data_IF_288304758528
#
_entry.id   IF_288304758528
#
_cell.length_a   1.000
_cell.length_b   1.000
_cell.length_c   1.000
_cell.angle_alpha   90.00
_cell.angle_beta   90.00
_cell.angle_gamma   90.00
#
_symmetry.space_group_name_H-M   'P 1'
#
loop_
_entity.id
_entity.type
_entity.pdbx_description
1 polymer ?
#
# COMPACT_ATOMS: atom_id res chain seq x y z
N UNK A 1 26.31 -14.31 -16.45
CA UNK A 1 25.37 -14.55 -15.50
C UNK A 1 25.35 -14.00 -14.49
N UNK A 2 24.55 -12.90 -13.88
CA UNK A 2 24.30 -12.47 -12.53
C UNK A 2 23.04 -13.02 -11.66
N UNK A 3 23.41 -13.88 -11.11
CA UNK A 3 22.22 -14.49 -10.16
C UNK A 3 22.28 -13.79 -9.02
N UNK A 4 20.76 -13.14 -8.69
CA UNK A 4 20.31 -12.39 -7.46
C UNK A 4 19.18 -13.16 -6.55
N UNK A 5 18.93 -12.89 -5.47
CA UNK A 5 18.00 -13.15 -4.67
C UNK A 5 16.76 -11.89 -4.90
N UNK A 6 16.06 -12.18 -4.49
CA UNK A 6 15.37 -10.95 -4.07
C UNK A 6 13.82 -10.99 -3.16
N UNK A 7 13.09 -10.38 -2.10
CA UNK A 7 12.60 -10.42 -1.09
C UNK A 7 11.36 -9.55 -1.00
N UNK A 8 10.39 -10.10 -0.96
CA UNK A 8 9.21 -9.15 -0.34
C UNK A 8 8.24 -10.07 0.57
N UNK A 9 7.41 -8.65 1.49
CA UNK A 9 6.74 -9.33 2.30
C UNK A 9 5.29 -8.70 2.12
N UNK A 10 4.44 -9.04 2.65
CA UNK A 10 2.50 -8.63 2.69
C UNK A 10 2.20 -9.04 3.87
N UNK A 11 1.10 -8.55 4.40
CA UNK A 11 0.31 -8.85 6.09
C UNK A 11 -1.06 -9.05 5.53
N UNK A 12 -1.86 -9.19 6.12
CA UNK A 12 -3.45 -8.68 6.35
C UNK A 12 -4.11 -8.00 7.07
N UNK A 13 -5.57 -7.81 6.43
CA UNK A 13 -5.95 -6.68 7.25
C UNK A 13 -5.82 -6.61 8.25
N UNK A 14 -6.21 -7.91 9.40
CA UNK A 14 -5.78 -8.31 10.83
C UNK A 14 -4.08 -7.89 11.20
N UNK A 15 -3.23 -7.94 10.28
CA UNK A 15 -2.40 -7.02 11.06
C UNK A 15 -2.02 -5.88 12.21
N UNK A 16 -1.52 -5.54 13.10
CA UNK A 16 -1.84 -4.33 14.20
C UNK A 16 -1.47 -3.29 12.90
N UNK A 17 -0.23 -3.13 12.61
CA UNK A 17 -0.37 -1.57 11.53
C UNK A 17 -1.03 -1.42 10.71
N UNK A 18 -1.60 -2.63 9.63
CA UNK A 18 -2.61 -2.43 8.79
C UNK A 18 -3.91 -2.26 9.61
N UNK A 19 -4.43 -2.68 11.09
CA UNK A 19 -5.55 -2.05 11.61
C UNK A 19 -5.94 -0.42 11.67
N UNK A 20 -4.25 0.08 12.08
CA UNK A 20 -4.20 1.57 12.46
C UNK A 20 -4.54 2.49 10.71
N UNK A 21 -3.69 1.44 9.82
CA UNK A 21 -3.96 2.46 8.16
C UNK A 21 -5.25 2.46 8.31
N UNK A 22 -5.93 1.19 8.44
CA UNK A 22 -7.26 0.83 7.86
C UNK A 22 -8.75 1.67 8.46
N UNK A 23 -8.41 2.18 10.01
CA UNK A 23 -8.61 2.73 10.78
C UNK A 23 -8.53 4.17 9.95
N UNK A 24 -7.53 4.69 9.74
CA UNK A 24 -7.18 6.41 9.42
C UNK A 24 -8.22 6.50 8.09
N UNK A 25 -7.87 5.41 7.12
CA UNK A 25 -8.16 5.69 5.77
C UNK A 25 -9.72 5.52 5.97
N UNK A 26 -10.53 4.76 6.65
CA UNK A 26 -11.62 5.02 7.01
C UNK A 26 -12.49 5.91 7.68
N UNK A 27 -12.22 7.07 8.47
CA UNK A 27 -12.12 8.15 9.18
C UNK A 27 -12.26 9.43 7.81
N UNK A 28 -10.70 9.25 6.92
CA UNK A 28 -10.55 9.93 5.80
C UNK A 28 -12.04 9.87 5.08
N UNK A 29 -12.42 8.50 4.61
CA UNK A 29 -13.22 8.37 3.44
C UNK A 29 -14.81 8.85 4.17
N UNK A 30 -14.91 8.72 6.11
CA UNK A 30 -16.12 9.04 6.17
C UNK A 30 -15.97 10.64 6.21
N UNK A 31 -15.31 11.68 6.32
CA UNK A 31 -14.69 12.98 6.13
C UNK A 31 -15.24 12.86 4.72
N UNK A 32 -14.56 12.41 3.51
CA UNK A 32 -14.89 13.10 2.34
C UNK A 32 -16.09 12.82 2.06
N UNK A 33 -16.61 11.34 2.33
CA UNK A 33 -18.15 11.56 2.05
C UNK A 33 -19.17 12.58 2.03
N UNK A 34 -18.96 13.33 3.45
CA UNK A 34 -19.61 14.84 3.82
C UNK A 34 -19.13 16.03 3.63
N UNK A 35 -17.94 15.91 2.81
CA UNK A 35 -17.07 17.08 2.89
C UNK A 35 -15.99 16.44 1.73
N UNK A 36 -16.03 16.91 0.39
CA UNK A 36 -15.01 16.67 -0.76
C UNK A 36 -13.59 17.33 -0.40
N UNK A 37 -13.92 18.73 0.38
CA UNK A 37 -12.51 19.48 0.22
C UNK A 37 -11.93 19.38 2.10
N UNK A 38 -12.34 18.39 2.48
CA UNK A 38 -11.72 17.80 4.05
C UNK A 38 -10.28 17.85 3.78
N UNK A 39 -9.81 18.77 5.14
CA UNK A 39 -8.30 18.15 5.33
C UNK A 39 -8.03 17.52 6.37
N UNK A 40 -7.73 16.40 6.32
CA UNK A 40 -7.13 15.29 7.15
C UNK A 40 -5.96 14.86 7.65
N UNK A 41 -5.65 14.60 8.39
CA UNK A 41 -4.14 14.06 9.09
C UNK A 41 -4.11 13.63 10.44
N UNK A 42 -5.52 12.51 10.22
CA UNK A 42 -5.66 11.88 11.35
C UNK A 42 -4.92 10.76 11.49
N UNK A 43 -4.00 9.93 12.46
CA UNK A 43 -3.67 8.65 12.80
C UNK A 43 -4.08 7.99 13.97
N UNK A 44 -3.97 6.49 14.15
CA UNK A 44 -4.01 5.61 14.82
C UNK A 44 -2.66 5.07 15.20
N UNK A 45 -2.81 4.81 16.41
CA UNK A 45 -2.14 3.43 17.31
C UNK A 45 -2.83 2.62 18.12
N UNK A 46 -2.84 1.35 18.04
CA UNK A 46 -3.07 0.21 19.24
C UNK A 46 -2.24 -0.63 19.65
N UNK A 47 -2.93 -1.12 21.25
CA UNK A 47 -2.48 -2.05 21.52
C UNK A 47 -3.25 -2.43 22.54
N UNK A 48 -3.16 -3.99 23.28
CA UNK A 48 -4.00 -4.58 23.49
C UNK A 48 -5.90 -4.28 23.00
N UNK A 49 -6.49 -4.14 24.35
CA UNK A 49 -7.66 -3.16 24.21
C UNK A 49 -7.94 -1.69 23.88
N UNK A 50 -6.58 -1.05 23.76
CA UNK A 50 -6.74 0.03 23.60
C UNK A 50 -6.64 0.95 22.15
N UNK A 51 -7.40 1.79 21.85
CA UNK A 51 -6.94 2.44 20.32
C UNK A 51 -6.55 3.89 20.58
N UNK A 52 -5.68 4.51 20.38
CA UNK A 52 -5.52 6.00 20.45
C UNK A 52 -5.62 6.92 19.08
N UNK A 53 -6.67 7.35 18.46
CA UNK A 53 -6.82 8.01 17.58
C UNK A 53 -6.36 9.80 17.87
N UNK A 54 -5.67 10.04 16.56
CA UNK A 54 -5.07 11.97 17.09
C UNK A 54 -4.59 11.95 16.00
N UNK A 55 -4.18 13.32 16.32
CA UNK A 55 -4.08 14.48 14.72
C UNK A 55 -4.84 15.27 14.29
N UNK A 56 -4.94 15.96 13.19
CA UNK A 56 -5.58 17.61 12.71
C UNK A 56 -6.94 16.89 11.99
N UNK A 57 -7.69 17.76 12.22
CA UNK A 57 -9.30 17.66 10.82
C UNK A 57 -9.40 19.34 10.70
N UNK A 58 -9.49 19.65 9.47
CA UNK A 58 -10.44 20.76 9.06
C UNK A 58 -11.42 20.26 8.67
N UNK A 59 -12.34 19.97 8.75
CA UNK A 59 -13.28 19.48 8.12
C UNK A 59 -14.81 20.07 8.34
N UNK A 60 -16.24 19.92 7.63
CA UNK A 60 -17.41 20.52 8.06
C UNK A 60 -18.42 19.35 8.72
N UNK A 61 -17.04 17.74 8.11
CA UNK A 61 -18.47 16.65 8.19
C UNK A 61 -18.02 16.66 9.78
N UNK A 62 -19.77 15.65 10.34
CA UNK A 62 -19.71 14.96 11.30
C UNK A 62 -19.12 13.81 11.46
N UNK A 63 -18.44 13.49 12.16
CA UNK A 63 -17.34 11.95 12.54
C UNK A 63 -17.57 11.48 14.01
N UNK A 64 -17.88 10.09 13.81
CA UNK A 64 -17.96 9.45 14.91
C UNK A 64 -17.00 8.06 14.55
N UNK A 65 -15.86 8.93 15.32
CA UNK A 65 -14.09 8.02 14.98
C UNK A 65 -14.07 6.87 15.88
N UNK A 66 -14.83 6.43 17.10
CA UNK A 66 -15.15 5.57 17.88
C UNK A 66 -15.93 4.68 17.29
N UNK A 67 -16.92 5.18 16.67
CA UNK A 67 -17.52 4.05 15.69
C UNK A 67 -16.84 3.28 14.75
N UNK A 68 -16.53 3.90 14.28
CA UNK A 68 -15.52 3.72 12.61
C UNK A 68 -14.21 2.53 13.33
N UNK A 69 -13.68 2.95 14.31
CA UNK A 69 -12.57 2.58 14.56
C UNK A 69 -13.28 0.95 15.02
N UNK A 70 -14.06 0.77 15.71
CA UNK A 70 -14.87 -0.85 16.02
C UNK A 70 -15.39 -1.12 15.37
N UNK A 71 -15.61 -0.75 14.28
CA UNK A 71 -16.63 -1.03 13.64
C UNK A 71 -15.35 -2.11 12.54
N UNK A 72 -14.34 -1.22 11.97
CA UNK A 72 -13.12 -1.53 11.47
C UNK A 72 -12.87 -3.13 12.26
N UNK A 73 -12.44 -3.04 13.45
CA UNK A 73 -11.74 -4.20 13.95
C UNK A 73 -12.61 -5.75 13.92
N UNK A 74 -13.99 -4.89 13.99
CA UNK A 74 -15.35 -6.14 13.46
C UNK A 74 -15.25 -6.86 12.52
N UNK A 75 -15.08 -6.10 11.73
CA UNK A 75 -14.59 -6.12 9.92
C UNK A 75 -13.81 -7.29 10.01
N UNK A 76 -12.64 -6.90 10.23
CA UNK A 76 -11.96 -7.67 10.09
C UNK A 76 -11.89 -9.08 10.98
N UNK A 77 -12.64 -8.72 12.26
CA UNK A 77 -12.90 -10.12 12.87
C UNK A 77 -12.42 -10.48 14.33
N UNK A 78 -11.76 -9.28 14.71
CA UNK A 78 -11.60 -9.13 16.35
C UNK A 78 -12.88 -8.88 16.98
N UNK A 79 -13.69 -9.80 18.18
CA UNK A 79 -14.85 -9.84 18.78
C UNK A 79 -14.72 -8.97 19.74
N UNK A 80 -13.40 -8.40 20.61
CA UNK A 80 -13.23 -7.78 21.41
C UNK A 80 -13.69 -6.35 21.69
N UNK A 81 -14.37 -6.20 22.83
CA UNK A 81 -14.63 -4.88 22.78
C UNK A 81 -13.05 -3.34 22.82
N UNK A 82 -12.93 -2.66 22.33
CA UNK A 82 -12.13 -1.76 22.60
C UNK A 82 -12.45 -0.74 22.83
N UNK A 83 -11.23 0.16 23.96
CA UNK A 83 -11.09 1.57 24.56
C UNK A 83 -10.86 2.26 23.67
N UNK A 84 -11.14 3.27 23.28
CA UNK A 84 -11.17 4.31 22.28
C UNK A 84 -10.97 5.77 22.78
N UNK A 85 -9.65 6.49 22.89
CA UNK A 85 -8.86 7.42 23.28
C UNK A 85 -9.00 8.51 22.12
N UNK A 86 -8.74 9.67 21.89
CA UNK A 86 -9.30 10.34 20.97
C UNK A 86 -8.51 11.92 21.61
N UNK A 87 -8.02 12.53 20.31
CA UNK A 87 -6.73 13.59 20.22
C UNK A 87 -6.91 14.24 19.30
N UNK A 88 -8.30 14.61 18.57
CA UNK A 88 -8.11 15.17 17.45
C UNK A 88 -8.58 16.83 17.04
N UNK A 89 -7.80 17.52 16.71
CA UNK A 89 -7.60 18.76 17.39
C UNK A 89 -8.01 19.64 15.68
N UNK A 90 -8.39 20.87 15.64
CA UNK A 90 -8.61 21.78 14.19
C UNK A 90 -7.39 22.23 13.51
N UNK A 91 -7.19 22.33 12.43
CA UNK A 91 -5.47 22.36 11.57
C UNK A 91 -5.54 23.58 12.42
N UNK A 92 -4.20 23.71 12.71
CA UNK A 92 -3.51 24.81 12.61
C UNK A 92 -3.90 26.47 11.69
N UNK A 93 -3.98 27.49 12.18
CA UNK A 93 -3.98 28.64 11.42
C UNK A 93 -2.87 28.91 10.60
N UNK A 94 -1.63 28.27 10.89
CA UNK A 94 -0.66 28.99 10.24
C UNK A 94 -0.31 28.15 9.03
N UNK A 95 -0.36 26.48 9.47
CA UNK A 95 -0.48 25.55 8.06
C UNK A 95 -1.66 26.20 6.74
N UNK A 96 -2.83 26.49 7.58
CA UNK A 96 -3.30 26.72 6.52
C UNK A 96 -3.30 28.12 6.19
N UNK A 97 -2.91 29.10 6.33
CA UNK A 97 -2.33 29.91 5.74
C UNK A 97 -0.78 29.60 4.51
N UNK A 98 -0.07 28.74 5.34
CA UNK A 98 1.21 28.56 4.62
C UNK A 98 0.77 28.06 2.87
N UNK A 99 -0.53 26.66 3.31
CA UNK A 99 -1.71 26.21 1.81
C UNK A 99 -1.91 26.96 1.45
N UNK A 100 -3.01 28.04 2.20
CA UNK A 100 -4.19 28.82 1.47
C UNK A 100 -3.86 29.95 0.35
N UNK A 101 -2.48 30.22 0.04
CA UNK A 101 -2.35 31.36 -1.17
C UNK A 101 -2.51 30.90 -2.47
N UNK A 102 -3.01 29.66 -2.92
CA UNK A 102 -3.10 29.01 -4.06
C UNK A 102 -4.22 27.46 -3.40
N UNK A 103 -5.21 27.58 -4.15
CA UNK A 103 -6.45 26.19 -4.11
C UNK A 103 -5.28 25.54 -4.37
N UNK A 104 -5.00 24.32 -3.90
CA UNK A 104 -3.81 23.11 -4.48
C UNK A 104 -2.78 23.41 -4.63
N UNK A 105 -1.65 23.89 -3.61
CA UNK A 105 -0.41 24.01 -3.35
C UNK A 105 -0.13 22.74 -2.44
N UNK A 106 1.35 22.06 -2.58
CA UNK A 106 1.65 21.33 -2.01
C UNK A 106 1.70 21.00 -0.21
N UNK A 107 0.99 20.66 0.25
CA UNK A 107 1.19 20.90 1.88
C UNK A 107 2.24 20.48 2.47
N UNK A 108 2.91 20.19 1.93
CA UNK A 108 4.72 19.67 2.60
C UNK A 108 5.47 19.58 1.54
N UNK A 109 6.63 19.72 1.52
CA UNK A 109 8.32 19.42 1.40
C UNK A 109 8.06 18.15 1.16
N UNK A 110 8.37 17.19 -0.03
CA UNK A 110 8.90 15.90 0.36
C UNK A 110 9.64 15.43 -1.27
N UNK A 111 9.79 13.91 -1.73
CA UNK A 111 10.25 13.43 -3.14
C UNK A 111 9.44 11.62 -2.59
N UNK A 112 8.76 12.00 -3.87
CA UNK A 112 7.71 10.56 -3.75
C UNK A 112 8.48 9.74 -5.55
N UNK A 113 8.07 8.82 -5.19
CA UNK A 113 8.55 7.55 -6.18
C UNK A 113 7.67 6.79 -6.71
N UNK A 114 7.45 6.73 -8.07
CA UNK A 114 6.65 5.91 -8.88
C UNK A 114 7.71 4.77 -9.59
N UNK A 115 6.89 3.56 -9.95
CA UNK A 115 7.48 2.47 -10.49
C UNK A 115 6.56 1.39 -11.01
N UNK A 116 6.94 1.10 -12.09
CA UNK A 116 6.69 -0.08 -12.91
C UNK A 116 7.77 -1.20 -14.10
N UNK A 117 7.07 -2.37 -13.62
CA UNK A 117 7.44 -3.41 -14.56
C UNK A 117 6.49 -4.25 -15.46
N UNK A 118 7.37 -5.17 -16.53
CA UNK A 118 6.55 -5.92 -17.22
C UNK A 118 6.73 -6.97 -16.74
N UNK A 119 6.93 -7.42 -15.00
CA UNK A 119 7.35 -8.12 -14.60
C UNK A 119 6.11 -9.23 -14.40
N UNK A 120 4.66 -8.03 -14.72
CA UNK A 120 3.39 -8.97 -13.72
C UNK A 120 2.52 -8.65 -14.58
N UNK A 121 1.37 -8.59 -14.51
CA UNK A 121 -0.22 -8.18 -15.56
C UNK A 121 -0.09 -6.60 -14.56
N UNK A 122 0.06 -6.95 -13.42
CA UNK A 122 -0.22 -5.57 -12.98
C UNK A 122 0.71 -4.24 -12.81
N UNK A 123 1.99 -4.77 -13.49
CA UNK A 123 3.04 -3.77 -13.87
C UNK A 123 3.59 -3.86 -12.56
N UNK A 124 3.41 -4.48 -11.45
CA UNK A 124 4.24 -4.96 -10.49
C UNK A 124 5.15 -5.78 -10.19
N UNK A 125 6.45 -5.20 -9.38
CA UNK A 125 7.37 -6.39 -8.94
C UNK A 125 7.00 -7.59 -8.82
N UNK A 126 7.27 -8.74 -9.34
CA UNK A 126 6.68 -9.90 -9.05
C UNK A 126 6.78 -10.64 -7.16
N UNK A 127 7.57 -10.23 -6.91
CA UNK A 127 7.74 -10.62 -5.57
C UNK A 127 6.50 -10.29 -4.42
N UNK A 128 6.29 -8.66 -4.61
CA UNK A 128 5.67 -7.84 -3.65
C UNK A 128 4.17 -8.28 -3.92
N UNK A 129 4.20 -8.40 -5.55
CA UNK A 129 2.57 -8.89 -5.97
C UNK A 129 2.63 -10.30 -5.80
N UNK A 130 3.21 -11.27 -5.66
CA UNK A 130 2.68 -12.57 -4.99
C UNK A 130 2.43 -12.65 -3.59
N UNK A 131 3.48 -12.17 -2.55
CA UNK A 131 3.28 -11.98 -1.36
C UNK A 131 1.72 -11.20 -1.23
N UNK A 132 1.34 -10.42 -1.84
CA UNK A 132 0.19 -9.93 -1.41
C UNK A 132 -0.64 -10.31 -1.99
N UNK A 133 -0.83 -11.50 -3.40
CA UNK A 133 -1.93 -12.22 -3.62
C UNK A 133 -2.06 -14.18 -2.28
N UNK A 134 -0.60 -14.23 -1.77
CA UNK A 134 -0.45 -14.52 -0.66
C UNK A 134 -1.54 -14.33 0.28
N UNK A 135 -1.43 -13.03 0.71
CA UNK A 135 -1.96 -12.46 2.13
C UNK A 135 -3.57 -12.03 1.78
N UNK A 136 -3.64 -11.90 0.23
CA UNK A 136 -5.00 -11.96 0.45
C UNK A 136 -5.94 -13.31 0.23
N UNK A 137 -5.13 -14.17 -0.58
CA UNK A 137 -5.76 -15.56 -0.11
C UNK A 137 -5.63 -16.13 0.98
N UNK A 138 -4.76 -15.76 2.24
CA UNK A 138 -4.73 -16.52 3.04
C UNK A 138 -6.02 -15.86 4.09
N UNK A 139 -6.74 -14.57 4.23
CA UNK A 139 -7.98 -13.91 4.16
C UNK A 139 -9.13 -14.55 4.13
N UNK A 140 -8.86 -14.92 2.85
CA UNK A 140 -10.08 -15.56 2.53
C UNK A 140 -9.87 -17.05 3.36
N UNK A 141 -9.32 -17.39 3.00
CA UNK A 141 -9.36 -18.88 3.76
C UNK A 141 -9.51 -18.84 5.19
N UNK A 142 -9.01 -17.76 5.91
CA UNK A 142 -9.30 -17.20 7.42
C UNK A 142 -11.17 -17.34 7.47
N UNK A 143 -11.38 -16.19 6.77
CA UNK A 143 -12.91 -16.26 6.74
C UNK A 143 -14.02 -17.31 6.45
N UNK A 144 -13.20 -18.04 5.19
CA UNK A 144 -13.87 -19.60 5.48
C UNK A 144 -13.84 -20.52 6.49
N UNK A 145 -12.92 -20.12 7.24
CA UNK A 145 -12.30 -21.24 8.39
C UNK A 145 -12.45 -20.39 9.72
N UNK A 146 -13.18 -19.32 10.23
CA UNK A 146 -13.19 -19.03 11.36
C UNK A 146 -12.97 -19.12 12.91
N UNK A 147 -13.08 -20.34 13.12
CA UNK A 147 -12.84 -21.01 13.78
C UNK A 147 -11.61 -21.58 13.89
N UNK A 148 -10.75 -21.62 12.81
CA UNK A 148 -9.36 -22.28 13.13
C UNK A 148 -8.23 -21.17 12.50
N UNK A 149 -8.68 -20.22 12.02
CA UNK A 149 -7.64 -19.07 11.78
C UNK A 149 -8.16 -17.73 12.31
N UNK A 150 -6.84 -17.26 13.00
CA UNK A 150 -7.40 -15.56 13.10
C UNK A 150 -6.59 -14.74 12.40
N UNK A 151 -7.23 -13.70 12.37
CA UNK A 151 -7.01 -12.36 11.46
C UNK A 151 -5.86 -12.09 11.21
N UNK A 152 -4.78 -12.22 12.15
CA UNK A 152 -3.21 -12.07 11.70
C UNK A 152 -2.74 -12.87 11.13
N UNK A 153 -1.72 -11.94 10.08
CA UNK A 153 -0.72 -12.74 9.29
C UNK A 153 0.38 -12.33 8.57
N UNK A 154 1.03 -12.73 8.02
CA UNK A 154 2.07 -12.47 7.17
C UNK A 154 2.45 -13.41 5.88
N UNK A 155 2.60 -12.56 4.91
CA UNK A 155 3.72 -13.86 3.97
C UNK A 155 5.19 -13.02 3.45
N UNK A 156 5.57 -13.95 2.62
CA UNK A 156 6.96 -13.62 1.68
C UNK A 156 7.11 -14.39 0.81
N UNK A 157 7.82 -13.72 -0.07
CA UNK A 157 8.51 -14.70 -1.26
C UNK A 157 9.81 -13.90 -1.47
N UNK A 158 10.67 -15.10 -1.97
CA UNK A 158 11.80 -14.77 -2.07
C UNK A 158 12.05 -15.52 -3.40
N UNK A 159 12.33 -14.55 -4.53
CA UNK A 159 12.77 -14.89 -6.23
C UNK A 159 14.00 -14.97 -6.53
N UNK A 160 14.41 -15.81 -7.02
CA UNK A 160 15.59 -15.68 -7.97
C UNK A 160 15.35 -15.45 -9.74
N UNK A 161 16.38 -14.06 -9.76
CA UNK A 161 16.73 -13.25 -10.36
C UNK A 161 18.08 -13.93 -11.74
N UNK A 162 17.49 -14.12 -13.02
CA UNK A 162 18.89 -14.49 -13.72
C UNK A 162 19.20 -13.66 -14.76
N UNK A 163 20.32 -12.37 -14.71
CA UNK A 163 20.52 -11.33 -16.19
C UNK A 163 19.45 -10.75 -15.92
N UNK A 164 18.52 -10.14 -14.92
CA UNK A 164 17.55 -9.54 -15.04
C UNK A 164 15.97 -9.92 -15.21
N UNK A 165 15.92 -11.49 -15.21
CA UNK A 165 14.55 -12.07 -15.48
C UNK A 165 14.11 -12.93 -14.29
N UNK A 166 12.86 -12.85 -13.82
CA UNK A 166 12.19 -13.85 -12.59
C UNK A 166 12.78 -15.34 -13.43
N UNK A 167 13.13 -16.08 -12.52
CA UNK A 167 13.27 -17.67 -13.22
C UNK A 167 12.11 -18.26 -12.34
N UNK A 168 12.24 -18.55 -11.40
CA UNK A 168 11.74 -19.10 -9.95
C UNK A 168 11.31 -18.72 -8.80
N UNK A 169 11.18 -19.33 -7.81
CA UNK A 169 10.74 -18.44 -6.08
C UNK A 169 11.28 -20.00 -5.35
N UNK A 170 12.12 -18.99 -4.80
CA UNK A 170 13.08 -19.76 -3.73
C UNK A 170 12.60 -20.51 -2.63
N UNK A 171 11.71 -19.37 -2.08
CA UNK A 171 11.38 -19.40 -0.48
C UNK A 171 10.00 -19.02 -0.59
N UNK A 172 8.84 -19.45 0.00
CA UNK A 172 7.77 -18.73 0.61
C UNK A 172 7.76 -18.98 1.92
N UNK A 173 7.67 -17.82 2.98
CA UNK A 173 7.19 -17.81 4.14
C UNK A 173 5.60 -17.23 4.23
N UNK A 174 4.90 -17.94 4.92
CA UNK A 174 3.56 -18.22 5.59
C UNK A 174 2.88 -18.20 6.78
N UNK A 175 2.78 -17.17 7.77
CA UNK A 175 2.92 -16.66 9.46
C UNK A 175 0.72 -16.43 9.64
N UNK A 176 0.79 -17.32 10.29
CA UNK A 176 -0.62 -17.20 10.38
C UNK A 176 -1.38 -17.16 11.97
N UNK A 177 -1.71 -16.65 12.20
CA UNK A 177 -2.70 -16.84 13.81
C UNK A 177 -3.97 -17.90 13.51
N UNK A 178 -4.03 -18.68 14.30
CA UNK A 178 -4.71 -19.41 14.39
C UNK A 178 -5.11 -20.21 16.36
N UNK A 179 -6.31 -21.04 15.98
CA UNK A 179 -6.76 -21.23 17.43
C UNK A 179 -5.78 -22.89 18.11
N UNK A 180 -6.10 -23.06 19.29
CA UNK A 180 -5.37 -23.82 19.49
C UNK A 180 -6.33 -25.52 19.43
N UNK A 181 -6.88 -25.10 18.88
CA UNK A 181 -8.03 -26.75 18.23
C UNK A 181 -7.41 -27.29 16.95
N UNK A 182 -6.40 -26.35 16.10
CA UNK A 182 -5.38 -26.75 15.26
C UNK A 182 -4.26 -27.30 15.22
N UNK A 183 -3.58 -28.56 15.02
CA UNK A 183 -2.45 -28.91 14.98
C UNK A 183 -1.68 -28.20 13.64
N UNK A 184 -0.16 -28.06 14.49
CA UNK A 184 0.94 -27.30 13.36
C UNK A 184 0.97 -28.65 12.26
N UNK A 185 0.65 -29.47 11.94
CA UNK A 185 0.61 -30.69 10.75
C UNK A 185 -0.29 -30.07 10.26
N UNK A 186 -1.75 -29.56 10.40
CA UNK A 186 -3.10 -29.77 9.93
C UNK A 186 -3.12 -28.01 9.47
N UNK A 187 -2.06 -26.92 10.09
CA UNK A 187 -1.93 -26.25 9.55
C UNK A 187 -1.41 -26.08 8.24
N UNK A 188 0.15 -26.90 8.32
CA UNK A 188 0.27 -26.52 7.66
C UNK A 188 -0.16 -27.36 5.73
N UNK A 189 -0.87 -28.44 6.20
CA UNK A 189 -1.44 -29.30 4.76
C UNK A 189 -2.49 -28.05 4.57
N UNK A 190 -3.24 -27.29 5.75
CA UNK A 190 -4.57 -26.58 4.79
C UNK A 190 -3.63 -25.00 4.15
N UNK A 191 -2.88 -24.40 4.92
CA UNK A 191 -1.87 -23.45 4.27
C UNK A 191 -1.18 -23.43 2.58
N UNK A 192 -0.54 -24.63 2.81
CA UNK A 192 -0.15 -25.45 1.46
C UNK A 192 -1.16 -25.34 0.72
N UNK A 193 -2.12 -26.63 0.86
CA UNK A 193 -3.11 -26.42 -0.25
C UNK A 193 -4.06 -25.23 -0.72
N UNK A 194 -4.41 -24.89 0.44
CA UNK A 194 -5.57 -23.65 0.02
C UNK A 194 -5.12 -22.22 0.06
N UNK A 195 -3.87 -22.07 0.57
CA UNK A 195 -3.44 -20.52 -0.27
C UNK A 195 -1.87 -20.52 -1.39
N UNK A 196 -1.13 -21.38 -0.66
CA UNK A 196 0.40 -21.52 -1.47
C UNK A 196 -0.04 -22.40 -3.00
N UNK A 197 -0.52 -23.50 -3.24
CA UNK A 197 -1.25 -23.74 -4.19
C UNK A 197 -2.36 -23.22 -5.25
N UNK A 198 -2.99 -22.23 -4.80
CA UNK A 198 -4.02 -22.00 -5.21
C UNK A 198 -3.35 -20.03 -5.93
N UNK A 199 -2.09 -19.87 -5.38
CA UNK A 199 -1.87 -18.50 -5.57
C UNK A 199 -0.65 -18.81 -6.62
N UNK A 200 0.06 -19.93 -6.48
CA UNK A 200 1.52 -20.09 -7.10
C UNK A 200 1.36 -20.89 -7.88
N UNK A 201 2.09 -20.10 -9.09
CA UNK A 201 2.04 -21.25 -10.56
C UNK A 201 2.71 -22.41 -9.94
N UNK A 202 2.73 -23.67 -10.65
CA UNK A 202 3.52 -24.78 -10.86
C UNK A 202 4.83 -24.69 -11.04
N UNK A 203 5.01 -23.48 -12.26
CA UNK A 203 6.15 -23.94 -13.33
C UNK A 203 7.05 -22.92 -12.47
N UNK A 204 6.64 -21.74 -11.25
CA UNK A 204 8.07 -21.02 -10.87
C UNK A 204 8.12 -21.69 -9.22
N UNK A 205 8.26 -22.82 -9.06
CA UNK A 205 8.56 -23.49 -7.79
C UNK A 205 9.04 -25.18 -8.65
N UNK A 206 10.11 -25.63 -7.42
CA UNK A 206 10.62 -27.06 -8.02
C UNK A 206 10.64 -27.46 -6.66
N UNK A 207 11.92 -28.67 -6.59
CA UNK A 207 12.44 -29.23 -5.44
C UNK A 207 13.09 -28.67 -4.76
N UNK A 208 13.75 -27.70 -5.13
CA UNK A 208 14.51 -26.71 -3.79
C UNK A 208 14.06 -25.80 -3.25
N UNK A 209 12.40 -25.51 -3.74
CA UNK A 209 11.90 -24.60 -3.22
C UNK A 209 11.45 -24.96 -1.63
N UNK A 210 11.45 -23.44 -1.03
CA UNK A 210 11.60 -23.31 0.34
C UNK A 210 10.18 -23.49 0.78
N UNK A 211 9.19 -23.83 1.81
CA UNK A 211 8.30 -23.62 2.65
C UNK A 211 8.39 -23.36 3.66
N UNK A 212 8.19 -22.01 4.61
CA UNK A 212 8.26 -22.18 5.75
C UNK A 212 6.69 -22.04 6.10
N UNK A 213 6.08 -22.57 6.73
CA UNK A 213 4.72 -22.27 7.37
C UNK A 213 4.77 -22.42 9.01
N UNK A 214 4.04 -21.28 9.61
CA UNK A 214 4.75 -20.74 10.92
C UNK A 214 5.84 -21.45 11.46
N UNK A 215 6.91 -21.09 11.23
CA UNK A 215 8.44 -21.78 11.24
C UNK A 215 8.66 -21.66 12.65
N UNK A 216 8.16 -20.44 13.32
CA UNK A 216 8.34 -20.50 15.07
C UNK A 216 7.28 -21.29 16.11
N UNK A 217 6.36 -21.90 15.42
CA UNK A 217 5.34 -22.82 15.55
C UNK A 217 4.23 -22.54 16.01
N UNK A 218 3.62 -21.92 17.20
CA UNK A 218 2.61 -21.52 17.95
C UNK A 218 2.23 -20.17 17.64
N UNK A 219 0.76 -19.49 17.14
CA UNK A 219 0.85 -18.23 16.87
C UNK A 219 -0.94 -18.19 16.70
N UNK A 220 -1.25 -18.10 18.58
CA UNK A 220 -2.54 -17.97 18.90
C UNK A 220 -2.81 -16.71 19.36
N UNK A 221 -1.65 -15.92 19.88
CA UNK A 221 -1.70 -14.57 20.36
C UNK A 221 -1.47 -13.37 18.96
N UNK A 222 -2.34 -12.71 18.34
CA UNK A 222 -2.30 -12.19 17.36
C UNK A 222 -2.87 -10.81 17.78
N UNK A 223 -2.89 -9.69 16.34
CA UNK A 223 -3.38 -8.24 16.34
C UNK A 223 -2.88 -7.42 17.44
N UNK A 224 -3.41 -6.68 17.99
CA UNK A 224 -2.93 -5.82 19.31
C UNK A 224 -2.79 -6.39 20.59
N UNK A 225 -2.89 -7.80 20.70
CA UNK A 225 -2.69 -8.22 21.61
C UNK A 225 -1.40 -9.14 21.84
N UNK A 226 -0.86 -8.82 20.45
CA UNK A 226 0.19 -10.25 20.12
C UNK A 226 1.22 -8.87 20.28
N UNK A 227 1.03 -7.83 19.04
CA UNK A 227 1.83 -6.97 18.92
C UNK A 227 1.66 -5.45 19.20
N UNK A 228 1.80 -3.84 19.48
CA UNK A 228 1.56 -2.92 18.69
C UNK A 228 1.17 -2.55 17.14
N UNK A 229 0.49 -1.67 16.89
CA UNK A 229 0.15 -1.12 15.68
C UNK A 229 0.22 0.23 15.51
N UNK A 230 0.71 0.99 14.75
CA UNK A 230 0.41 2.04 14.21
C UNK A 230 0.53 2.59 12.83
N UNK A 231 -0.35 3.59 12.36
CA UNK A 231 -0.34 3.99 10.97
C UNK A 231 0.98 4.82 9.97
N UNK A 232 0.74 3.93 8.95
CA UNK A 232 2.45 4.25 8.48
C UNK A 232 3.26 3.57 8.81
N UNK A 233 3.50 2.44 9.40
CA UNK A 233 4.58 1.36 9.45
C UNK A 233 4.83 0.32 9.01
N UNK A 234 4.12 0.40 7.35
CA UNK A 234 4.09 -0.70 6.51
C UNK A 234 4.19 0.33 4.94
N UNK A 235 4.63 1.33 4.72
CA UNK A 235 4.94 2.10 3.60
C UNK A 235 5.60 0.79 2.32
N UNK A 236 6.37 0.25 3.00
CA UNK A 236 7.38 -0.77 2.18
C UNK A 236 6.15 -2.15 1.43
N UNK A 237 5.28 -2.23 2.60
CA UNK A 237 4.36 -3.10 1.82
C UNK A 237 3.50 -2.56 1.37
N UNK A 238 3.06 -1.22 1.20
CA UNK A 238 2.01 -0.10 0.83
C UNK A 238 2.52 -0.01 -0.64
N UNK A 239 3.81 0.02 -0.96
CA UNK A 239 4.25 0.22 -2.29
C UNK A 239 4.85 -0.69 -3.11
N UNK A 240 6.09 -0.90 -3.13
CA UNK A 240 7.05 -1.74 -4.20
C UNK A 240 7.60 -3.01 -3.57
N UNK A 241 7.69 -3.36 -2.63
CA UNK A 241 7.92 -4.79 -1.27
C UNK A 241 9.76 -4.17 -2.05
N UNK A 242 10.29 -3.12 -1.17
CA UNK A 242 11.33 -2.85 -1.14
C UNK A 242 12.48 -2.91 -2.60
N UNK A 243 11.51 -3.09 -3.95
CA UNK A 243 12.27 -3.37 -5.27
C UNK A 243 12.38 -1.79 -6.18
N UNK A 244 11.88 -0.78 -5.29
CA UNK A 244 12.19 0.51 -5.89
C UNK A 244 11.72 1.42 -4.77
N UNK A 245 12.76 3.01 -4.43
CA UNK A 245 13.01 3.28 -3.52
C UNK A 245 11.07 4.15 -2.98
N UNK A 246 11.32 4.44 -2.01
CA UNK A 246 10.17 5.20 -1.41
C UNK A 246 10.64 6.61 -0.26
N UNK A 247 9.64 7.61 -0.87
CA UNK A 247 10.39 9.08 -0.22
C UNK A 247 10.21 9.31 1.60
N UNK A 248 9.67 8.49 2.13
CA UNK A 248 9.35 7.94 3.79
C UNK A 248 8.02 8.56 4.02
N UNK A 249 7.67 9.26 3.74
CA UNK A 249 6.00 9.50 3.75
C UNK A 249 5.08 8.27 3.76
N UNK A 250 4.08 7.81 4.61
CA UNK A 250 3.22 7.01 4.89
C UNK A 250 1.47 7.88 3.88
N UNK A 251 1.01 7.01 3.52
CA UNK A 251 -0.14 6.73 2.47
C UNK A 251 -1.34 7.51 3.16
N UNK A 252 -1.81 6.37 4.16
CA UNK A 252 -3.18 6.18 5.19
C UNK A 252 -3.55 7.41 6.18
N UNK A 253 -4.01 7.93 6.40
CA UNK A 253 -4.26 9.36 6.94
C UNK A 253 -4.39 10.47 6.32
N UNK A 254 -3.79 10.42 5.23
CA UNK A 254 -3.81 11.50 4.41
C UNK A 254 -4.66 12.11 3.60
N UNK A 255 -5.25 12.98 3.36
CA UNK A 255 -5.65 13.68 2.67
C UNK A 255 -5.11 13.98 1.07
N UNK A 256 -6.04 13.98 -0.12
CA UNK A 256 -5.79 14.57 -1.22
C UNK A 256 -4.39 15.73 -1.44
N UNK A 257 -4.33 16.76 -1.08
CA UNK A 257 -3.30 17.89 -0.72
C UNK A 257 -2.05 17.10 -0.18
N UNK A 258 -1.81 16.36 0.49
CA UNK A 258 -0.37 15.80 0.88
C UNK A 258 -0.13 15.07 -0.10
N UNK A 259 1.26 15.48 -1.23
CA UNK A 259 1.36 15.17 -2.00
C UNK A 259 2.84 13.91 -1.56
N UNK A 260 2.74 13.19 -0.27
CA UNK A 260 3.31 12.22 0.00
C UNK A 260 2.39 10.77 -0.52
N UNK A 261 1.36 11.24 -0.17
CA UNK A 261 -0.02 10.39 -1.15
C UNK A 261 -0.31 10.62 -2.81
N UNK A 262 -0.90 11.86 -2.50
CA UNK A 262 -1.35 12.14 -3.97
C UNK A 262 -0.37 11.99 -4.96
N UNK A 263 1.01 12.67 -4.97
CA UNK A 263 2.37 12.69 -5.77
C UNK A 263 2.78 11.41 -6.18
N UNK A 264 2.73 10.51 -4.73
CA UNK A 264 3.38 9.05 -5.08
C UNK A 264 2.29 8.45 -6.19
N UNK A 265 1.27 8.45 -5.62
CA UNK A 265 -0.16 7.98 -6.83
C UNK A 265 0.03 8.30 -8.45
N UNK A 266 0.45 9.17 -8.51
CA UNK A 266 0.39 10.07 -9.96
C UNK A 266 1.66 9.54 -10.66
N UNK A 267 2.83 9.50 -9.60
CA UNK A 267 4.17 8.84 -10.31
C UNK A 267 3.92 7.40 -10.37
N UNK A 268 3.06 6.84 -9.45
CA UNK A 268 2.48 5.33 -9.81
C UNK A 268 1.97 4.97 -11.27
N UNK A 269 1.07 6.30 -11.04
CA UNK A 269 -0.13 6.41 -12.91
C UNK A 269 0.86 6.55 -13.90
N UNK A 270 2.25 7.32 -14.04
CA UNK A 270 3.14 7.68 -15.01
C UNK A 270 3.58 6.70 -15.52
N UNK A 271 4.76 5.97 -14.09
CA UNK A 271 5.50 5.13 -14.54
C UNK A 271 4.82 3.22 -15.47
N UNK A 272 3.07 3.17 -14.75
CA UNK A 272 2.72 1.88 -15.13
C UNK A 272 2.00 2.46 -16.75
N UNK A 273 2.12 3.97 -17.00
CA UNK A 273 1.82 4.10 -18.62
C UNK A 273 2.73 4.18 -19.45
N UNK A 274 4.20 4.03 -19.19
CA UNK A 274 4.98 4.14 -19.65
C UNK A 274 5.29 2.80 -20.01
N UNK A 275 5.09 2.41 -19.06
CA UNK A 275 5.33 0.74 -19.41
C UNK A 275 4.34 -0.39 -20.35
N UNK A 276 2.73 0.08 -19.89
CA UNK A 276 1.38 -0.17 -20.47
C UNK A 276 1.92 0.05 -22.58
N UNK A 277 2.44 1.65 -21.94
CA UNK A 277 2.37 1.60 -23.72
C UNK A 277 3.57 1.37 -24.41
N UNK A 278 4.66 0.45 -23.70
CA UNK A 278 5.94 0.10 -24.58
C UNK A 278 6.52 0.73 -24.80
N UNK A 279 7.14 1.56 -23.62
CA UNK A 279 8.28 3.02 -24.44
C UNK A 279 8.92 2.32 -23.20
N UNK A 280 9.09 1.83 -22.10
CA UNK A 280 10.10 0.73 -21.04
C UNK A 280 9.57 -0.59 -21.23
N UNK A 281 10.56 -1.42 -20.56
CA UNK A 281 10.37 -2.69 -19.58
C UNK A 281 9.96 -2.36 -18.07
N UNK A 282 10.68 -1.25 -17.54
CA UNK A 282 10.76 -1.03 -16.35
C UNK A 282 10.99 0.88 -16.16
N UNK A 283 10.27 1.32 -15.24
CA UNK A 283 10.63 2.47 -15.37
C UNK A 283 10.11 2.92 -13.73
N UNK A 284 11.20 4.13 -13.80
CA UNK A 284 11.30 4.79 -12.39
C UNK A 284 10.76 6.60 -12.23
N UNK A 285 10.12 6.95 -11.38
CA UNK A 285 10.06 8.28 -11.19
C UNK A 285 10.35 8.79 -10.32
N UNK A 286 10.86 9.78 -9.96
CA UNK A 286 11.65 10.67 -9.22
C UNK A 286 10.78 12.01 -8.94
N UNK A 287 9.54 12.31 -8.43
CA UNK A 287 9.17 13.42 -7.87
C UNK A 287 9.49 14.46 -6.53
N UNK A 288 9.94 15.86 -6.63
CA UNK A 288 10.05 16.56 -5.47
C UNK A 288 9.24 17.99 -5.54
N UNK A 289 8.91 18.15 -4.46
CA UNK A 289 7.68 19.07 -4.05
C UNK A 289 8.57 19.69 -2.79
N UNK A 290 8.15 21.39 -2.98
CA UNK A 290 8.66 22.11 -1.67
C UNK A 290 6.82 22.40 -1.11
N UNK A 291 6.75 22.61 -0.28
CA UNK A 291 5.82 23.59 1.00
C UNK A 291 4.93 24.88 0.13
N UNK A 292 4.34 24.63 0.05
CA UNK A 292 3.20 25.98 -0.86
C UNK A 292 3.61 25.97 -2.50
N UNK A 293 4.25 25.34 -3.02
CA UNK A 293 4.32 25.23 -4.34
C UNK A 293 3.22 24.45 -5.19
N UNK A 294 2.94 24.62 -6.54
CA UNK A 294 1.95 23.86 -7.16
C UNK A 294 2.42 23.39 -8.19
N UNK A 295 3.72 23.14 -8.53
CA UNK A 295 4.08 22.29 -9.06
C UNK A 295 5.46 21.21 -8.48
N UNK A 296 5.76 20.34 -8.96
CA UNK A 296 7.17 19.84 -8.81
C UNK A 296 8.16 20.65 -9.02
N UNK A 297 9.53 20.68 -7.74
CA UNK A 297 10.68 21.13 -8.23
C UNK A 297 11.78 20.42 -8.97
N UNK A 298 11.68 19.32 -9.14
CA UNK A 298 12.20 18.24 -10.30
C UNK A 298 11.68 17.58 -10.79
N UNK A 299 11.74 16.10 -11.52
CA UNK A 299 11.12 15.29 -12.02
C UNK A 299 12.62 14.57 -12.80
N UNK A 300 12.68 13.22 -12.30
CA UNK A 300 13.72 12.74 -13.09
C UNK A 300 13.20 11.34 -13.23
N UNK A 301 13.72 10.90 -14.51
CA UNK A 301 13.22 9.31 -14.82
C UNK A 301 14.12 8.58 -15.13
N UNK A 302 14.21 7.31 -14.70
CA UNK A 302 15.38 6.49 -14.95
C UNK A 302 14.33 5.13 -15.56
N UNK A 303 15.12 4.51 -17.12
CA UNK A 303 14.36 3.44 -17.52
C UNK A 303 14.90 2.39 -17.47
N UNK A 304 16.40 1.91 -16.82
CA UNK A 304 17.24 0.90 -16.67
C UNK A 304 17.49 0.89 -17.28
N UNK A 305 17.74 1.24 -19.11
CA UNK A 305 18.02 0.67 -19.94
C UNK A 305 17.30 0.22 -20.53
N UNK A 306 15.97 -0.10 -20.30
CA UNK A 306 15.04 -1.27 -21.03
C UNK A 306 14.52 0.20 -21.76
N UNK A 307 14.60 1.32 -22.21
CA UNK A 307 13.71 1.86 -23.35
C UNK A 307 14.46 1.94 -24.42
N UNK A 308 13.95 2.10 -25.79
CA UNK A 308 14.86 2.80 -26.96
C UNK A 308 14.89 4.15 -27.17
N UNK A 309 14.39 4.57 -25.75
CA UNK A 309 14.65 6.57 -25.80
C UNK A 309 15.68 7.02 -24.84
N UNK A 310 16.56 7.93 -24.77
CA UNK A 310 17.14 7.96 -23.64
C UNK A 310 15.99 8.69 -22.36
N UNK A 311 16.53 8.47 -21.26
CA UNK A 311 15.68 9.47 -19.86
C UNK A 311 15.40 10.65 -20.29
N UNK A 312 16.15 11.31 -20.69
CA UNK A 312 15.56 12.56 -21.15
C UNK A 312 14.53 12.67 -22.29
N UNK A 313 14.68 11.98 -23.50
CA UNK A 313 13.65 12.16 -24.15
C UNK A 313 12.84 11.72 -23.65
N UNK A 314 12.10 10.38 -22.30
CA UNK A 314 11.44 10.23 -22.04
C UNK A 314 10.76 10.89 -20.97
N UNK A 315 11.74 11.63 -20.19
CA UNK A 315 11.45 13.06 -19.60
C UNK A 315 10.57 14.03 -20.13
N UNK A 316 10.84 14.26 -21.54
CA UNK A 316 9.57 15.45 -22.62
C UNK A 316 8.93 14.74 -22.72
N UNK A 317 8.83 13.07 -23.02
CA UNK A 317 7.60 12.58 -23.17
C UNK A 317 6.89 13.08 -22.55
N UNK A 318 7.06 12.38 -20.97
CA UNK A 318 6.05 12.41 -20.06
C UNK A 318 5.72 14.23 -19.74
N UNK A 319 6.44 15.05 -19.54
CA UNK A 319 6.41 16.52 -19.58
C UNK A 319 4.97 17.05 -20.08
N UNK A 320 4.68 16.46 -21.48
CA UNK A 320 4.14 16.59 -22.86
C UNK A 320 2.44 15.92 -22.35
N UNK A 321 2.76 14.53 -22.05
CA UNK A 321 1.49 13.74 -21.99
C UNK A 321 0.73 14.41 -20.50
N UNK A 322 1.58 14.38 -18.88
CA UNK A 322 0.91 14.30 -17.91
C UNK A 322 1.28 15.89 -17.37
N UNK A 323 0.72 16.45 -16.50
CA UNK A 323 0.81 17.36 -15.63
C UNK A 323 0.58 17.01 -14.39
N UNK A 324 1.76 17.53 -13.70
CA UNK A 324 2.39 16.87 -12.29
C UNK A 324 2.35 18.07 -11.50
N UNK A 325 0.91 19.47 -11.67
CA UNK A 325 0.49 20.25 -10.59
C UNK A 325 -0.43 19.80 -9.43
N UNK A 326 -0.19 19.65 -8.05
CA UNK A 326 -0.80 19.40 -7.02
C UNK A 326 -2.37 19.11 -7.47
N UNK A 327 -3.00 20.61 -8.32
CA UNK A 327 -4.28 20.52 -8.40
C UNK A 327 -4.88 19.43 -9.60
N UNK A 328 -3.86 18.94 -10.93
CA UNK A 328 -4.18 18.28 -11.80
C UNK A 328 -4.06 16.80 -11.17
N UNK A 329 -3.45 16.54 -10.62
CA UNK A 329 -3.23 15.40 -10.00
C UNK A 329 -4.41 14.84 -9.49
N UNK A 330 -5.01 15.41 -8.72
CA UNK A 330 -6.64 15.57 -7.51
C UNK A 330 -7.28 15.09 -8.49
N UNK A 331 -7.28 16.14 -9.16
CA UNK A 331 -8.33 16.36 -10.06
C UNK A 331 -8.34 14.96 -11.38
N UNK A 332 -6.93 14.84 -11.91
CA UNK A 332 -7.51 13.58 -13.12
C UNK A 332 -6.94 12.49 -12.37
N UNK A 333 -6.75 11.84 -10.96
CA UNK A 333 -7.35 11.03 -10.20
C UNK A 333 -8.43 11.02 -9.55
N UNK A 334 -9.41 11.98 -9.68
CA UNK A 334 -10.46 11.69 -8.62
C UNK A 334 -10.47 11.79 -7.29
N UNK A 335 -9.19 12.10 -7.13
CA UNK A 335 -9.15 11.60 -5.08
C UNK A 335 -10.00 12.34 -4.41
N UNK A 336 -10.82 13.02 -4.59
CA UNK A 336 -11.68 14.22 -3.34
C UNK A 336 -13.18 13.43 -3.16
N UNK A 337 -12.85 11.71 -3.28
CA UNK A 337 -14.01 10.95 -3.36
C UNK A 337 -13.33 10.00 -2.13
N UNK A 338 -13.96 9.26 -1.80
CA UNK A 338 -14.26 8.54 -0.51
C UNK A 338 -13.33 6.77 -1.22
N UNK A 339 -12.57 6.85 -1.75
CA UNK A 339 -11.62 5.87 -2.45
C UNK A 339 -10.71 4.87 -1.27
N UNK A 340 -10.32 5.49 -0.46
CA UNK A 340 -8.92 5.26 0.61
C UNK A 340 -9.31 4.08 1.52
N UNK A 341 -10.17 3.75 1.79
CA UNK A 341 -10.35 2.09 2.59
C UNK A 341 -10.04 1.21 1.67
N UNK A 342 -10.38 1.14 0.28
CA UNK A 342 -10.22 0.26 -0.64
C UNK A 342 -8.64 0.07 -0.91
N UNK A 343 -7.96 1.57 -0.49
CA UNK A 343 -6.31 1.23 -1.07
C UNK A 343 -5.35 0.09 0.02
N UNK A 344 -5.61 0.61 1.11
CA UNK A 344 -5.18 -0.14 2.48
C UNK A 344 -4.57 -1.32 2.39
N UNK A 345 -5.42 -2.48 2.09
CA UNK A 345 -4.68 -3.71 2.39
C UNK A 345 -4.26 -4.21 1.15
N UNK A 346 -3.25 -5.05 0.66
CA UNK A 346 -2.56 -5.95 0.28
C UNK A 346 -1.74 -4.87 -1.19
N UNK A 347 -1.38 -3.66 -0.59
CA UNK A 347 -0.54 -2.81 -1.58
C UNK A 347 -1.70 -1.49 -1.98
N UNK A 348 -0.91 -0.68 -2.14
CA UNK A 348 -1.86 0.79 -2.66
C UNK A 348 -1.64 0.69 -4.38
N UNK A 349 -0.86 -0.27 -5.06
CA UNK A 349 -0.43 -0.22 -6.34
C UNK A 349 -0.77 -1.63 -6.75
N UNK A 350 -1.15 -1.68 -8.31
CA UNK A 350 -1.59 -2.78 -8.83
C UNK A 350 -3.27 -3.60 -8.55
N UNK A 351 -4.05 -2.66 -8.14
CA UNK A 351 -5.61 -2.94 -8.41
C UNK A 351 -5.96 -2.19 -9.35
N UNK A 352 -6.77 -2.78 -10.06
CA UNK A 352 -7.04 -2.40 -11.97
C UNK A 352 -8.18 -1.79 -11.62
N UNK A 353 -8.98 -1.48 -10.53
CA UNK A 353 -10.12 -0.46 -10.53
C UNK A 353 -9.54 0.66 -9.86
N UNK A 354 -8.40 1.21 -9.34
CA UNK A 354 -7.92 2.28 -8.81
C UNK A 354 -7.74 2.83 -9.96
N UNK A 355 -8.26 4.71 -9.78
CA UNK A 355 -7.48 5.99 -11.09
C UNK A 355 -5.56 5.35 -11.68
N UNK A 356 -5.06 5.78 -10.35
CA UNK A 356 -3.88 5.19 -10.69
C UNK A 356 -3.09 3.88 -11.82
N UNK A 357 -4.37 3.52 -11.90
CA UNK A 357 -4.35 1.91 -12.36
C UNK A 357 -4.82 2.07 -14.11
N UNK A 358 -5.26 2.96 -14.67
CA UNK A 358 -6.08 3.12 -15.26
C UNK A 358 -5.11 2.79 -16.87
N UNK A 359 -5.44 2.83 -17.66
CA UNK A 359 -4.38 3.18 -18.98
C UNK A 359 -4.70 4.78 -19.64
N UNK A 360 -3.44 4.93 -19.74
CA UNK A 360 -3.55 6.27 -20.55
C UNK A 360 -2.68 6.31 -22.04
N UNK A 361 -2.97 6.30 -22.59
CA UNK A 361 -2.21 6.39 -24.52
C UNK A 361 -1.57 7.48 -24.06
N UNK A 362 -0.31 7.46 -24.36
CA UNK A 362 0.90 8.57 -24.40
C UNK A 362 0.93 8.98 -25.75
N UNK A 363 1.05 9.97 -26.47
CA UNK A 363 1.23 10.83 -27.65
C UNK A 363 3.01 10.90 -27.76
N UNK A 364 3.58 10.35 -28.41
CA UNK A 364 5.27 10.50 -28.65
C UNK A 364 5.55 11.71 -29.54
#
# INVERSE_FOLDING_TARGET
MSKYYFSSESVTSGHPDKICDLIADSILDAALAQDSKAHMAVEATIKDDTIFIYGEAGTTAVIDYAKIAKKVLRDIGYPEEYNVILKVNKQSAEINSAVGHQEYSAGDQGIMFGFASDETKSYMPFAIDCAHMLAKRLEQVRRENPTLLGPDGKTQVTVEYEDGELKRIETIVVSTQHSKDITQEELKKLIRKEVIDKVVKPELIDENTKFFINPSGSFVVGGSWGDSGTTGRKIVVDTYGGYAPIGGGCFSSKDPTKVDRSAAYYARYVCRNIVANGLAKKCQIELAYAIGEPNPISININSFNTSKYSDEELEEIVKRNFNFSVKNMIKELDLERPIYTQTTNYGHFGKPYLPWEQFKKIEL
#
